data_IF_718874384622
#
_entry.id   IF_718874384622
#
_cell.length_a   1.000
_cell.length_b   1.000
_cell.length_c   1.000
_cell.angle_alpha   90.00
_cell.angle_beta   90.00
_cell.angle_gamma   90.00
#
_symmetry.space_group_name_H-M   'P 1'
#
loop_
_entity.id
_entity.type
_entity.pdbx_description
1 polymer ?
#
# COMPACT_ATOMS: atom_id res chain seq x y z
N UNK A 1 -14.64 -7.84 -0.54
CA UNK A 1 -14.58 -6.48 0.31
C UNK A 1 -14.56 -5.14 -0.40
N UNK A 2 -14.73 -3.91 -0.12
CA UNK A 2 -15.11 -2.66 -0.93
C UNK A 2 -13.28 -2.44 -0.96
N UNK A 3 -13.31 -2.11 -2.79
CA UNK A 3 -12.09 -1.53 -3.02
C UNK A 3 -11.44 0.16 -2.07
N UNK A 4 -10.51 0.26 -1.51
CA UNK A 4 -10.41 1.03 -0.69
C UNK A 4 -9.32 2.76 -1.77
N UNK A 5 -9.88 3.82 -1.66
CA UNK A 5 -9.76 4.75 -1.78
C UNK A 5 -8.22 4.94 -1.90
N UNK A 6 -7.27 6.34 -2.61
CA UNK A 6 -5.85 6.45 -1.84
C UNK A 6 -6.37 7.10 -0.29
N UNK A 7 -7.07 8.24 -0.19
CA UNK A 7 -7.21 8.35 0.74
C UNK A 7 -7.61 7.78 1.59
N UNK A 8 -8.62 6.69 1.59
CA UNK A 8 -8.11 5.55 2.95
C UNK A 8 -7.47 5.08 3.52
N UNK A 9 -6.93 4.88 2.20
CA UNK A 9 -5.35 3.86 2.33
C UNK A 9 -3.95 4.82 3.25
N UNK A 10 -4.43 5.75 3.11
CA UNK A 10 -3.52 6.52 4.05
C UNK A 10 -4.22 6.83 5.36
N UNK A 11 -5.85 6.61 5.36
CA UNK A 11 -6.27 6.88 6.89
C UNK A 11 -5.95 5.55 7.55
N UNK A 12 -5.45 4.60 6.67
CA UNK A 12 -5.43 3.61 7.87
C UNK A 12 -4.17 3.07 7.89
N UNK A 13 -2.71 3.48 6.95
CA UNK A 13 -1.99 3.89 7.34
C UNK A 13 -1.12 4.75 8.28
N UNK A 14 -1.97 6.40 8.41
CA UNK A 14 -1.86 7.18 9.75
C UNK A 14 -2.18 6.10 10.84
N UNK A 15 -3.33 5.51 10.98
CA UNK A 15 -3.76 5.32 12.43
C UNK A 15 -3.29 3.78 12.97
N UNK A 16 -2.35 3.08 11.95
CA UNK A 16 -1.94 1.69 12.23
C UNK A 16 -0.38 1.37 11.95
N UNK A 17 0.33 2.92 11.98
CA UNK A 17 1.92 2.72 12.20
C UNK A 17 2.31 2.24 13.68
N UNK A 18 3.41 1.20 12.84
CA UNK A 18 3.83 0.52 14.06
C UNK A 18 5.66 0.82 14.55
N UNK A 19 5.94 0.31 13.22
CA UNK A 19 7.85 1.03 13.57
C UNK A 19 8.14 1.61 12.78
N UNK A 20 9.33 2.68 13.10
CA UNK A 20 10.31 3.32 12.40
C UNK A 20 11.16 2.46 11.58
N UNK A 21 11.01 2.98 10.29
CA UNK A 21 12.10 2.63 9.19
C UNK A 21 12.85 3.91 8.44
N UNK A 22 13.60 3.34 7.28
CA UNK A 22 14.41 4.57 6.81
C UNK A 22 14.31 2.96 5.27
N UNK A 23 13.47 2.34 5.04
CA UNK A 23 13.24 1.75 3.99
C UNK A 23 12.82 2.60 3.02
N UNK A 24 12.92 2.44 1.34
CA UNK A 24 12.54 2.84 0.65
C UNK A 24 11.98 4.40 0.70
N UNK A 25 12.44 5.02 1.46
CA UNK A 25 12.16 6.55 1.55
C UNK A 25 10.81 6.87 2.59
N UNK A 26 10.52 5.58 3.56
CA UNK A 26 9.53 5.10 4.32
C UNK A 26 9.97 5.66 5.38
N UNK A 27 8.98 6.41 6.49
CA UNK A 27 9.37 6.87 7.69
C UNK A 27 8.92 5.80 8.46
N UNK A 28 7.86 5.20 8.57
CA UNK A 28 7.18 3.86 9.19
C UNK A 28 6.61 2.50 8.29
N UNK A 29 6.56 1.64 9.25
CA UNK A 29 6.09 0.62 8.73
C UNK A 29 4.38 0.53 9.13
N UNK A 30 3.47 0.52 8.54
CA UNK A 30 1.95 -0.16 9.19
C UNK A 30 2.04 -1.35 9.01
N UNK A 31 1.60 -2.01 10.34
CA UNK A 31 1.22 -3.38 10.46
C UNK A 31 -0.31 -3.38 10.30
N UNK A 32 -0.94 -2.98 9.73
CA UNK A 32 -2.53 -3.46 9.31
C UNK A 32 -2.41 -3.92 8.15
N UNK A 33 -3.45 -5.74 7.56
CA UNK A 33 -3.12 -6.24 6.69
C UNK A 33 -3.80 -5.96 5.96
N UNK A 34 -3.43 -5.87 4.56
CA UNK A 34 -4.08 -5.09 3.20
C UNK A 34 -3.80 -6.45 2.04
N UNK A 35 -4.99 -6.79 1.20
CA UNK A 35 -4.36 -6.94 -0.21
C UNK A 35 -4.32 -6.42 -0.85
N UNK A 36 -3.48 -6.74 -2.10
CA UNK A 36 -3.73 -6.05 -3.27
C UNK A 36 -3.37 -7.06 -4.23
N UNK A 37 -4.38 -6.19 -4.90
CA UNK A 37 -4.85 -7.31 -6.87
C UNK A 37 -4.58 -6.42 -7.78
N UNK A 38 -3.63 -7.58 -9.24
CA UNK A 38 -3.13 -7.47 -9.92
C UNK A 38 -4.48 -8.08 -11.00
N UNK A 39 -3.99 -8.24 -12.34
CA UNK A 39 -4.79 -8.32 -13.05
C UNK A 39 -4.27 -10.42 -13.13
N UNK A 40 -3.16 -10.38 -12.17
CA UNK A 40 -2.90 -12.20 -12.27
C UNK A 40 -2.88 -12.55 -10.80
N UNK A 41 -2.86 -11.99 -9.92
CA UNK A 41 -2.49 -12.46 -8.70
C UNK A 41 -3.31 -11.42 -7.59
N UNK A 42 -3.25 -12.27 -6.58
CA UNK A 42 -3.78 -11.07 -5.22
C UNK A 42 -2.26 -11.50 -4.65
N UNK A 43 -1.89 -10.33 -3.34
CA UNK A 43 -1.05 -10.20 -2.48
C UNK A 43 -1.87 -9.75 -1.40
N UNK A 44 -1.53 -10.28 0.05
CA UNK A 44 -1.82 -10.32 1.14
C UNK A 44 -0.30 -9.47 2.14
N UNK A 45 -0.39 -8.32 1.88
CA UNK A 45 0.69 -7.18 2.62
C UNK A 45 0.02 -7.26 4.31
N UNK A 46 0.72 -7.39 5.11
CA UNK A 46 0.93 -7.52 6.46
C UNK A 46 1.82 -6.39 6.88
N UNK A 47 2.74 -5.75 6.29
CA UNK A 47 3.82 -5.04 6.49
C UNK A 47 4.05 -4.18 5.16
N UNK A 48 3.78 -2.98 5.12
CA UNK A 48 3.33 -2.10 3.75
C UNK A 48 4.27 -0.43 4.40
N UNK A 49 4.13 0.79 3.84
CA UNK A 49 4.30 1.94 3.74
C UNK A 49 4.16 2.90 2.83
N UNK A 50 3.93 3.96 3.17
CA UNK A 50 4.02 5.02 2.00
C UNK A 50 4.77 6.08 2.26
N UNK A 51 5.85 6.21 1.06
CA UNK A 51 6.91 6.95 0.73
C UNK A 51 6.41 8.48 0.46
N UNK A 52 7.52 9.73 0.39
CA UNK A 52 7.13 11.08 -0.07
C UNK A 52 6.57 11.22 -1.41
N UNK A 53 6.92 10.21 -2.09
CA UNK A 53 6.37 10.12 -3.48
C UNK A 53 4.75 9.79 -3.79
N UNK A 54 4.21 8.87 -2.61
CA UNK A 54 2.86 8.72 -2.44
C UNK A 54 2.68 7.45 -2.55
N UNK A 55 3.74 6.41 -3.32
CA UNK A 55 4.00 5.29 -3.51
C UNK A 55 3.46 4.10 -2.16
N UNK A 56 2.79 3.43 -2.15
CA UNK A 56 2.51 2.19 -1.45
C UNK A 56 3.76 0.87 -1.60
N UNK A 57 4.28 0.79 -0.39
CA UNK A 57 5.34 -0.58 -0.60
C UNK A 57 4.94 -1.39 -0.38
N UNK A 58 4.44 -2.86 -0.40
CA UNK A 58 3.57 -3.43 -0.17
C UNK A 58 4.35 -4.67 0.10
N UNK A 59 5.37 -4.88 -0.88
CA UNK A 59 6.23 -6.15 -0.49
C UNK A 59 7.88 -5.82 -0.69
N UNK A 60 8.64 -5.33 0.51
CA UNK A 60 9.78 -4.74 0.97
C UNK A 60 11.26 -5.59 0.40
N UNK A 61 11.20 -7.08 0.22
CA UNK A 61 11.71 -7.88 -0.44
C UNK A 61 12.24 -8.02 -1.60
N UNK A 62 10.88 -7.49 -2.69
CA UNK A 62 10.93 -7.36 -4.20
C UNK A 62 10.82 -5.99 -4.87
N UNK A 63 11.00 -5.10 -3.74
CA UNK A 63 10.59 -3.69 -4.05
C UNK A 63 9.21 -3.47 -4.63
N UNK A 64 7.97 -4.55 -4.49
CA UNK A 64 7.06 -3.63 -5.29
C UNK A 64 5.87 -3.11 -4.60
N UNK A 65 5.63 -1.66 -5.53
CA UNK A 65 4.99 -0.84 -5.08
C UNK A 65 3.76 -0.38 -5.71
N UNK A 66 2.49 0.10 -5.08
CA UNK A 66 1.54 0.65 -6.24
C UNK A 66 2.02 2.63 -5.64
N UNK A 67 1.54 3.37 -7.19
CA UNK A 67 1.57 4.72 -7.08
C UNK A 67 0.39 4.63 -6.84
N UNK A 68 -0.35 5.74 -6.00
CA UNK A 68 -1.27 5.58 -5.37
C UNK A 68 -2.25 6.84 -6.27
N UNK A 69 -1.32 7.69 -7.45
CA UNK A 69 -1.88 8.55 -8.10
C UNK A 69 -2.76 7.84 -9.25
N UNK A 70 -1.66 6.88 -9.56
CA UNK A 70 -1.90 6.15 -10.75
C UNK A 70 -3.11 5.06 -10.52
N UNK A 71 -3.38 4.08 -9.48
CA UNK A 71 -4.30 3.87 -8.67
C UNK A 71 -5.65 4.29 -8.88
N UNK A 72 -5.51 5.37 -8.41
CA UNK A 72 -6.89 6.36 -8.37
C UNK A 72 -7.50 6.38 -9.47
N UNK A 73 -6.54 6.93 -10.67
CA UNK A 73 -6.73 7.63 -11.80
C UNK A 73 -7.11 6.17 -12.99
N UNK A 74 -7.08 4.22 -12.04
CA UNK A 74 -7.10 3.51 -12.81
C UNK A 74 -6.06 3.34 -13.95
N UNK A 75 -4.92 3.59 -13.71
CA UNK A 75 -3.64 3.69 -14.37
C UNK A 75 -3.05 2.52 -14.31
N UNK A 76 -3.14 2.09 -12.66
CA UNK A 76 -1.73 1.19 -12.52
C UNK A 76 -2.51 -0.17 -13.29
N UNK A 77 -1.33 -1.00 -13.01
CA UNK A 77 -1.47 -2.22 -12.71
C UNK A 77 -1.99 -2.97 -12.12
N UNK A 78 -2.23 -2.53 -10.08
CA UNK A 78 -2.90 -2.67 -9.26
C UNK A 78 -4.88 -2.56 -9.60
N UNK A 79 -5.34 -3.54 -9.74
CA UNK A 79 -6.59 -3.04 -9.89
C UNK A 79 -7.43 -3.09 -8.59
N UNK A 80 -6.84 -3.35 -7.23
CA UNK A 80 -7.65 -3.25 -6.24
C UNK A 80 -7.05 -3.51 -4.63
N UNK A 81 -7.16 -2.54 -4.21
CA UNK A 81 -6.63 -2.20 -2.37
C UNK A 81 -7.63 -3.07 -1.62
N UNK A 82 -7.75 -3.50 -0.52
CA UNK A 82 -8.65 -4.05 0.39
C UNK A 82 -7.92 -4.09 1.86
N UNK A 83 -8.82 -3.67 2.74
CA UNK A 83 -8.76 -4.07 3.82
C UNK A 83 -8.99 -5.01 4.10
N UNK A 84 -8.39 -6.17 4.95
CA UNK A 84 -8.67 -7.35 5.05
C UNK A 84 -9.36 -7.61 6.28
#
# INVERSE_FOLDING_TARGET
MKRLTKDEIKEIYQKNICKKTKDYDITHYCCYPIVIEDEDNIYVSKKWGINSEGELIYNFKKNWFVNLKMYEENKSFCKGIYSK
#
